data_IF_850818429430
#
_entry.id   IF_850818429430
#
_cell.length_a   1.000
_cell.length_b   1.000
_cell.length_c   1.000
_cell.angle_alpha   90.00
_cell.angle_beta   90.00
_cell.angle_gamma   90.00
#
_symmetry.space_group_name_H-M   'P 1'
#
loop_
_entity.id
_entity.type
_entity.pdbx_description
1 polymer ?
#
# COMPACT_ATOMS: atom_id res chain seq x y z
N UNK A 1 -27.37 1.08 -3.87
CA UNK A 1 -26.07 1.33 -4.00
C UNK A 1 -25.79 1.06 -5.49
N UNK A 2 -25.54 1.44 -6.63
CA UNK A 2 -24.76 0.69 -8.24
C UNK A 2 -23.90 0.43 -8.01
N UNK A 3 -23.73 -1.17 -8.20
CA UNK A 3 -22.65 -1.71 -8.30
C UNK A 3 -21.61 -1.08 -9.21
N UNK A 4 -20.17 -0.88 -8.91
CA UNK A 4 -19.23 -0.05 -9.30
C UNK A 4 -19.19 -0.70 -10.82
N UNK A 5 -19.25 -0.09 -12.01
CA UNK A 5 -18.66 -0.79 -12.92
C UNK A 5 -17.57 -1.51 -13.39
N UNK A 6 -16.85 -2.93 -13.15
CA UNK A 6 -16.00 -3.25 -13.35
C UNK A 6 -15.23 -2.83 -14.91
N UNK A 7 -13.92 -2.71 -14.98
CA UNK A 7 -13.38 -2.31 -15.83
C UNK A 7 -13.61 -3.30 -17.33
N UNK A 8 -13.24 -3.52 -18.09
CA UNK A 8 -13.35 -4.14 -18.89
C UNK A 8 -11.89 -5.10 -19.31
N UNK A 9 -11.99 -6.53 -19.25
CA UNK A 9 -11.07 -7.56 -19.23
C UNK A 9 -9.33 -7.29 -20.14
N UNK A 10 -9.77 -5.81 -21.20
CA UNK A 10 -9.08 -5.48 -22.33
C UNK A 10 -8.02 -5.09 -21.49
N UNK A 11 -8.42 -4.56 -20.45
CA UNK A 11 -7.36 -3.46 -19.80
C UNK A 11 -5.85 -3.52 -19.49
N UNK A 12 -5.95 -5.06 -18.67
CA UNK A 12 -4.51 -5.85 -18.14
C UNK A 12 -3.39 -5.81 -19.61
N UNK A 13 -3.93 -6.48 -20.79
CA UNK A 13 -3.07 -6.49 -21.60
C UNK A 13 -2.47 -5.34 -22.22
N UNK A 14 -3.21 -4.11 -22.73
CA UNK A 14 -3.29 -2.76 -22.58
C UNK A 14 -2.07 -1.99 -21.74
N UNK A 15 -1.93 -2.23 -19.95
CA UNK A 15 -1.36 -2.19 -19.41
C UNK A 15 -0.17 -2.64 -19.00
N UNK A 16 0.18 -3.77 -19.85
CA UNK A 16 1.27 -4.90 -20.21
C UNK A 16 1.62 -5.73 -18.90
N UNK A 17 0.36 -5.86 -18.28
CA UNK A 17 0.28 -7.65 -16.98
C UNK A 17 -0.66 -8.29 -17.68
N UNK A 18 0.00 -9.25 -16.51
CA UNK A 18 -0.87 -10.57 -16.64
C UNK A 18 -1.57 -10.74 -15.59
N UNK A 19 -2.88 -10.88 -15.01
CA UNK A 19 -3.90 -11.30 -13.91
C UNK A 19 -3.52 -12.64 -13.67
N UNK A 20 -2.97 -12.08 -12.53
CA UNK A 20 -2.73 -13.76 -11.64
C UNK A 20 -3.81 -14.35 -10.58
N UNK A 21 -4.00 -15.53 -10.29
CA UNK A 21 -4.95 -16.08 -9.70
C UNK A 21 -4.59 -16.07 -8.92
N UNK A 22 -5.40 -16.47 -7.58
CA UNK A 22 -4.78 -16.26 -6.14
C UNK A 22 -3.96 -17.48 -5.53
N UNK A 23 -3.36 -17.24 -4.48
CA UNK A 23 -2.36 -18.36 -4.29
C UNK A 23 -2.69 -19.54 -3.85
N UNK A 24 -1.93 -20.33 -4.51
CA UNK A 24 -2.19 -22.14 -3.94
C UNK A 24 -1.90 -22.55 -2.59
N UNK A 25 -2.15 -21.80 -1.48
CA UNK A 25 -1.66 -21.69 -0.21
C UNK A 25 -1.26 -23.53 0.06
N UNK A 26 -2.08 -24.35 0.36
CA UNK A 26 -2.13 -25.81 0.18
C UNK A 26 -1.46 -26.32 -0.74
N UNK A 27 -1.34 -25.49 -1.62
CA UNK A 27 -0.39 -27.03 -2.75
C UNK A 27 0.71 -26.92 -2.26
N UNK A 28 1.32 -28.76 -2.23
CA UNK A 28 2.52 -28.65 -2.47
C UNK A 28 3.37 -28.30 -2.52
N UNK A 29 3.78 -28.01 -3.32
CA UNK A 29 4.59 -27.45 -4.75
C UNK A 29 4.64 -26.13 -3.84
N UNK A 30 3.94 -25.33 -3.76
CA UNK A 30 4.05 -24.25 -3.05
C UNK A 30 4.51 -24.06 -1.65
N UNK A 31 4.33 -24.86 -0.76
CA UNK A 31 4.60 -25.25 0.82
C UNK A 31 5.97 -24.86 0.44
N UNK A 32 7.01 -26.37 -0.43
CA UNK A 32 7.90 -26.44 -0.82
C UNK A 32 8.95 -25.38 -1.01
N UNK A 33 8.05 -24.22 -1.89
CA UNK A 33 9.09 -23.78 -2.38
C UNK A 33 8.93 -22.52 -1.60
N UNK A 34 7.97 -22.03 -0.54
CA UNK A 34 8.04 -20.82 0.22
C UNK A 34 8.52 -21.49 1.66
N UNK A 35 8.81 -23.07 1.93
CA UNK A 35 9.52 -23.31 3.19
C UNK A 35 11.19 -22.84 2.15
N UNK A 36 11.12 -23.52 1.35
CA UNK A 36 12.95 -23.49 0.39
C UNK A 36 13.13 -21.97 0.74
N UNK A 37 12.25 -20.97 0.38
CA UNK A 37 12.67 -19.54 0.14
C UNK A 37 12.84 -18.86 1.79
N UNK A 38 12.11 -19.13 2.33
CA UNK A 38 12.17 -19.10 3.89
C UNK A 38 13.44 -19.36 4.73
N UNK A 39 14.02 -20.60 4.40
CA UNK A 39 15.08 -21.12 4.50
C UNK A 39 16.30 -20.55 4.19
N UNK A 40 16.22 -19.66 3.18
CA UNK A 40 17.40 -19.47 2.04
C UNK A 40 17.11 -18.02 2.46
N UNK A 41 16.13 -17.14 2.49
CA UNK A 41 16.10 -15.87 2.91
C UNK A 41 16.55 -15.48 4.73
N UNK A 42 16.50 -16.88 5.76
CA UNK A 42 17.14 -16.48 6.78
C UNK A 42 18.67 -16.52 6.86
N UNK A 43 19.20 -17.51 5.95
CA UNK A 43 20.58 -18.17 5.69
C UNK A 43 21.15 -16.26 5.14
N UNK A 44 20.75 -16.25 4.20
CA UNK A 44 21.24 -14.71 3.47
C UNK A 44 21.17 -13.42 3.95
N UNK A 45 20.13 -13.71 4.88
CA UNK A 45 19.52 -12.23 5.34
C UNK A 45 20.72 -11.61 6.74
N UNK A 46 21.42 -12.63 6.71
CA UNK A 46 22.95 -12.30 7.68
C UNK A 46 23.46 -12.11 7.48
N UNK A 47 23.73 -11.69 5.89
CA UNK A 47 25.19 -11.32 5.32
C UNK A 47 25.23 -9.88 4.61
N UNK A 48 24.20 -9.24 4.86
CA UNK A 48 24.01 -7.63 4.41
C UNK A 48 22.46 -7.26 5.47
N UNK A 49 23.63 -6.22 5.96
CA UNK A 49 22.99 -5.40 7.09
C UNK A 49 22.44 -4.19 6.22
N UNK A 50 20.90 -4.82 5.84
CA UNK A 50 20.38 -3.66 4.90
C UNK A 50 19.77 -2.38 5.73
N UNK A 51 20.20 -2.22 7.49
CA UNK A 51 20.29 -1.33 8.17
C UNK A 51 21.49 -0.22 7.45
N UNK A 52 22.76 -0.97 7.33
CA UNK A 52 23.47 0.00 7.03
C UNK A 52 23.26 0.66 5.69
N UNK A 53 23.15 -0.04 4.44
CA UNK A 53 22.73 0.16 2.97
C UNK A 53 22.08 1.06 3.32
N UNK A 54 20.87 1.24 3.98
CA UNK A 54 19.71 2.11 4.34
C UNK A 54 20.23 3.43 4.85
N UNK A 55 21.06 3.22 5.79
CA UNK A 55 21.70 4.11 6.75
C UNK A 55 22.73 5.14 5.76
N UNK A 56 23.45 4.73 4.72
CA UNK A 56 24.43 5.20 3.68
C UNK A 56 23.40 6.19 2.98
N UNK A 57 22.17 5.81 2.79
CA UNK A 57 21.40 6.55 1.71
C UNK A 57 21.43 8.13 2.79
N UNK A 58 20.89 9.25 1.71
CA UNK A 58 20.76 10.66 2.36
C UNK A 58 19.80 10.58 4.05
N UNK A 59 20.37 11.44 4.47
CA UNK A 59 19.87 12.33 5.50
C UNK A 59 18.17 11.81 5.82
N UNK A 60 17.65 11.16 6.92
CA UNK A 60 16.54 10.76 7.15
C UNK A 60 15.40 11.69 6.95
N UNK A 61 14.24 11.98 5.94
CA UNK A 61 13.54 12.79 5.57
C UNK A 61 12.18 12.62 6.46
N UNK A 62 11.72 13.50 6.84
CA UNK A 62 10.41 13.69 7.49
C UNK A 62 9.18 14.71 6.09
N UNK A 63 8.09 13.93 6.17
CA UNK A 63 7.18 13.84 5.02
C UNK A 63 6.42 14.99 5.70
N UNK A 64 6.40 16.39 5.35
CA UNK A 64 5.26 17.44 5.79
C UNK A 64 4.03 17.75 5.29
N UNK A 65 2.63 17.26 5.78
CA UNK A 65 1.58 17.21 5.06
C UNK A 65 0.66 18.09 5.93
N UNK A 66 1.67 18.89 7.51
CA UNK A 66 0.53 19.81 7.96
C UNK A 66 0.28 20.91 7.55
N UNK A 67 0.75 21.14 6.53
CA UNK A 67 -0.28 22.88 5.45
C UNK A 67 -0.14 22.16 4.81
N UNK A 68 -1.68 23.06 4.01
CA UNK A 68 -1.87 23.10 2.78
C UNK A 68 -0.72 23.30 1.47
N UNK A 69 -1.37 22.25 0.69
CA UNK A 69 -0.32 21.98 -0.95
C UNK A 69 -0.43 23.88 -1.42
N UNK A 70 -1.77 24.51 -1.11
CA UNK A 70 -2.17 25.80 -2.02
C UNK A 70 -0.99 26.84 -1.49
N UNK A 71 -0.29 27.01 -3.19
CA UNK A 71 0.52 28.16 -2.56
C UNK A 71 -0.40 29.74 -2.88
N UNK A 72 -0.46 30.56 -1.64
CA UNK A 72 -1.19 31.52 -1.97
C UNK A 72 -1.96 31.77 -0.84
N UNK A 73 -2.76 30.62 -0.32
CA UNK A 73 -3.42 30.16 0.89
C UNK A 73 -2.99 31.26 2.00
N UNK A 74 -4.05 32.10 2.55
CA UNK A 74 -3.80 32.47 3.83
C UNK A 74 -3.84 31.73 4.49
N UNK A 75 -3.02 31.53 5.96
CA UNK A 75 -3.45 29.80 6.93
C UNK A 75 -4.31 30.16 7.92
N UNK A 76 -5.59 30.47 7.24
CA UNK A 76 -6.35 30.63 7.99
C UNK A 76 -7.69 29.12 8.87
N UNK A 77 -7.13 28.03 7.89
CA UNK A 77 -7.99 26.29 8.26
C UNK A 77 -6.77 25.28 7.45
N UNK A 78 -6.24 25.16 9.02
CA UNK A 78 -5.55 23.62 8.69
C UNK A 78 -6.52 22.80 7.65
N UNK A 79 -6.18 21.92 7.00
CA UNK A 79 -6.54 20.98 5.72
C UNK A 79 -7.00 19.67 6.66
N UNK A 80 -8.10 19.38 6.33
CA UNK A 80 -8.45 17.98 6.53
C UNK A 80 -7.55 17.04 5.86
N UNK A 81 -7.11 15.91 6.39
CA UNK A 81 -6.11 14.92 6.09
C UNK A 81 -7.09 13.96 5.76
N UNK A 82 -7.71 13.09 4.51
CA UNK A 82 -7.52 11.29 4.83
C UNK A 82 -6.64 10.51 4.54
N UNK A 83 -6.89 9.91 5.10
CA UNK A 83 -5.57 8.41 5.17
C UNK A 83 -5.82 7.55 4.81
N UNK A 84 -5.52 6.81 3.39
CA UNK A 84 -6.17 5.16 3.32
C UNK A 84 -5.31 4.18 3.89
N UNK A 85 -5.63 2.97 4.22
CA UNK A 85 -4.97 2.29 4.86
C UNK A 85 -5.24 0.86 4.62
N UNK A 86 -4.72 0.13 3.78
CA UNK A 86 -4.51 -1.14 3.61
C UNK A 86 -3.04 -1.84 3.96
N UNK A 87 -3.27 -3.69 4.12
CA UNK A 87 -2.06 -4.37 3.88
C UNK A 87 -2.80 -5.05 3.44
N UNK A 88 -1.86 -6.58 3.42
CA UNK A 88 -2.04 -8.19 2.78
C UNK A 88 -2.48 -8.09 1.01
N UNK A 89 -2.12 -7.17 0.40
CA UNK A 89 -2.40 -6.97 -1.16
C UNK A 89 -1.98 -8.36 -1.98
N UNK A 90 -1.99 -8.32 -3.67
CA UNK A 90 -1.00 -9.22 -3.96
C UNK A 90 -1.40 -10.52 -4.10
N UNK A 91 -2.16 -10.89 -3.18
CA UNK A 91 -2.78 -12.23 -3.41
C UNK A 91 -3.34 -13.17 -4.45
N UNK A 92 -3.65 -12.08 -5.41
CA UNK A 92 -4.32 -12.53 -7.01
C UNK A 92 -5.19 -11.25 -7.28
N UNK A 93 -5.38 -11.18 -8.75
CA UNK A 93 -5.93 -9.93 -9.12
C UNK A 93 -7.11 -9.41 -8.94
N UNK A 94 -8.16 -10.43 -8.33
CA UNK A 94 -9.25 -10.21 -8.10
C UNK A 94 -9.68 -9.16 -6.58
N UNK A 95 -9.11 -10.09 -5.97
CA UNK A 95 -9.25 -8.57 -4.34
C UNK A 95 -8.54 -7.59 -4.27
N UNK A 96 -7.39 -7.81 -5.14
CA UNK A 96 -6.11 -6.45 -4.97
C UNK A 96 -6.88 -5.29 -6.06
N UNK A 97 -7.59 -6.45 -7.65
CA UNK A 97 -8.35 -4.97 -7.97
C UNK A 97 -9.71 -4.08 -7.11
N UNK A 98 -10.15 -5.27 -6.50
CA UNK A 98 -11.53 -4.93 -6.07
C UNK A 98 -11.66 -3.35 -4.68
N UNK A 99 -10.04 -3.93 -3.92
CA UNK A 99 -9.58 -2.62 -2.62
C UNK A 99 -9.01 -1.57 -3.41
N UNK A 100 -8.14 -1.97 -4.38
CA UNK A 100 -7.72 -0.02 -4.98
C UNK A 100 -8.39 0.16 -5.52
N UNK A 101 -9.68 -0.25 -6.47
CA UNK A 101 -10.40 0.18 -7.26
C UNK A 101 -11.74 1.17 -5.86
N UNK A 102 -11.91 0.44 -4.75
CA UNK A 102 -12.82 1.24 -3.82
C UNK A 102 -11.97 1.81 -3.21
N UNK A 103 -10.61 2.39 -2.96
CA UNK A 103 -9.28 3.12 -2.58
C UNK A 103 -9.36 3.87 -3.85
N UNK A 104 -9.97 4.17 -4.91
CA UNK A 104 -9.87 5.05 -6.21
C UNK A 104 -10.75 5.89 -6.27
N UNK A 105 -11.77 5.73 -5.85
CA UNK A 105 -13.03 6.50 -6.08
C UNK A 105 -12.97 7.75 -4.91
N UNK A 106 -13.47 8.90 -5.49
CA UNK A 106 -12.96 10.33 -4.57
C UNK A 106 -13.73 10.22 -3.51
N UNK A 107 -15.23 9.23 -3.48
CA UNK A 107 -15.86 9.13 -2.20
C UNK A 107 -16.81 8.31 -1.96
N UNK A 108 -16.80 7.12 -1.04
CA UNK A 108 -17.81 6.00 -0.94
C UNK A 108 -18.71 6.51 0.14
N UNK A 109 -20.15 6.35 -0.12
CA UNK A 109 -21.13 6.35 0.62
C UNK A 109 -21.30 4.88 1.31
N UNK A 110 -20.61 4.70 2.97
CA UNK A 110 -20.81 3.15 3.67
C UNK A 110 -22.17 3.42 4.72
N UNK A 111 -22.91 2.29 4.59
CA UNK A 111 -24.04 2.27 5.25
C UNK A 111 -23.53 1.36 6.67
N UNK A 112 -24.17 2.21 8.03
CA UNK A 112 -23.70 1.70 9.11
C UNK A 112 -24.10 0.34 9.34
N UNK A 113 -23.47 -0.26 9.79
CA UNK A 113 -23.05 -1.96 9.84
C UNK A 113 -23.97 -2.39 11.39
N UNK A 114 -25.14 -1.73 11.63
CA UNK A 114 -26.30 -2.13 12.85
C UNK A 114 -26.96 -2.47 11.98
N UNK A 115 -28.00 -2.79 12.99
CA UNK A 115 -29.85 -3.51 12.64
C UNK A 115 -29.89 -2.21 11.76
N UNK A 116 -31.12 -2.32 10.74
CA UNK A 116 -31.81 -1.46 10.08
C UNK A 116 -32.46 -1.26 10.58
N UNK A 117 -33.24 -0.18 11.22
CA UNK A 117 -34.14 -0.09 11.57
C UNK A 117 -35.67 -0.15 11.29
N UNK A 118 -36.76 -0.61 11.87
CA UNK A 118 -37.25 -1.30 10.87
C UNK A 118 -38.58 -0.90 11.34
N UNK A 119 -40.28 -0.15 10.45
CA UNK A 119 -41.26 0.55 10.76
C UNK A 119 -41.73 1.27 10.03
N UNK A 120 -42.70 1.95 10.13
CA UNK A 120 -43.45 2.79 8.90
C UNK A 120 -42.32 4.27 9.66
N UNK A 121 -41.93 4.77 10.72
CA UNK A 121 -41.80 5.39 11.51
C UNK A 121 -40.17 5.26 11.40
N UNK A 122 -38.99 4.43 11.24
CA UNK A 122 -37.90 3.86 11.08
C UNK A 122 -37.21 5.07 10.68
N UNK A 123 -36.32 5.59 11.52
CA UNK A 123 -34.97 6.59 10.94
C UNK A 123 -34.64 6.32 9.67
N UNK A 124 -34.20 6.93 8.98
CA UNK A 124 -33.39 6.77 7.77
C UNK A 124 -31.88 5.97 8.22
N UNK A 125 -31.79 4.77 7.67
CA UNK A 125 -29.95 4.18 8.27
C UNK A 125 -29.19 4.95 8.27
N UNK A 126 -28.50 5.06 9.04
CA UNK A 126 -27.30 5.78 9.15
C UNK A 126 -26.19 5.73 8.17
N UNK A 127 -25.68 6.97 7.51
CA UNK A 127 -24.92 6.54 6.35
C UNK A 127 -23.50 7.34 6.66
N UNK A 128 -22.48 7.05 6.56
CA UNK A 128 -21.06 7.60 6.17
C UNK A 128 -20.84 7.68 5.24
N UNK A 129 -20.36 8.88 4.92
CA UNK A 129 -19.32 9.60 3.57
C UNK A 129 -17.75 9.56 3.71
N UNK A 130 -16.94 8.96 3.08
CA UNK A 130 -15.83 8.71 3.22
C UNK A 130 -15.38 9.50 2.22
N UNK A 131 -13.69 10.07 1.87
CA UNK A 131 -13.29 11.04 0.85
C UNK A 131 -11.80 10.03 0.52
N UNK A 132 -11.52 9.70 -0.50
CA UNK A 132 -9.82 8.95 -1.16
C UNK A 132 -9.22 9.67 -0.16
N UNK A 133 -8.17 8.63 0.51
CA UNK A 133 -7.01 10.01 1.32
C UNK A 133 -5.99 10.52 -0.01
N UNK A 134 -5.67 11.37 0.60
CA UNK A 134 -4.59 12.38 -0.23
C UNK A 134 -2.87 11.11 0.00
N UNK A 135 -3.18 10.47 1.08
CA UNK A 135 -2.03 9.74 1.67
C UNK A 135 -2.41 7.99 1.81
N UNK A 136 -2.20 7.27 0.49
CA UNK A 136 -2.22 5.77 1.22
C UNK A 136 -0.98 5.43 2.09
N UNK A 137 -1.25 4.42 2.80
CA UNK A 137 -0.58 3.79 3.72
C UNK A 137 -0.45 2.28 3.76
N UNK A 138 0.39 1.51 3.06
CA UNK A 138 0.58 0.06 2.88
C UNK A 138 1.00 -0.67 4.61
N UNK A 139 0.48 -1.06 4.72
CA UNK A 139 1.01 -1.80 6.39
C UNK A 139 2.02 -3.09 6.18
N UNK A 140 2.16 -3.48 4.84
CA UNK A 140 3.05 -4.65 4.86
C UNK A 140 2.13 -6.19 3.99
N UNK A 141 2.86 -7.08 3.62
CA UNK A 141 2.89 -8.18 2.86
C UNK A 141 1.72 -7.53 1.19
N UNK A 142 2.76 -6.76 0.77
CA UNK A 142 2.43 -6.32 -0.26
C UNK A 142 1.70 -7.70 -1.66
N UNK A 143 2.61 -8.18 -1.45
CA UNK A 143 2.87 -9.21 -2.75
C UNK A 143 2.70 -10.56 -2.07
N UNK A 144 2.12 -11.81 -2.46
CA UNK A 144 1.86 -12.99 -2.05
C UNK A 144 2.59 -13.88 -3.45
N UNK A 145 2.97 -15.00 -3.37
CA UNK A 145 3.50 -15.86 -2.21
C UNK A 145 5.18 -15.35 -1.96
N UNK A 146 5.61 -14.59 -2.38
CA UNK A 146 6.85 -14.55 -2.44
C UNK A 146 7.18 -12.81 -3.63
N UNK A 147 7.88 -11.99 -2.71
CA UNK A 147 8.29 -11.02 -3.35
C UNK A 147 9.11 -11.17 -4.70
N UNK A 148 9.30 -9.98 -5.19
CA UNK A 148 10.17 -10.24 -6.79
C UNK A 148 9.69 -9.24 -7.80
N UNK A 149 10.06 -8.59 -8.83
CA UNK A 149 9.88 -7.81 -9.59
C UNK A 149 8.61 -7.62 -10.46
N UNK A 150 8.72 -9.12 -10.86
CA UNK A 150 7.48 -9.67 -11.57
C UNK A 150 6.11 -9.60 -10.87
N UNK A 151 6.53 -10.33 -9.52
CA UNK A 151 5.51 -10.19 -8.61
C UNK A 151 4.47 -8.91 -7.91
N UNK A 152 5.37 -8.09 -7.80
CA UNK A 152 5.39 -6.88 -7.90
C UNK A 152 4.46 -5.76 -9.00
N UNK A 153 5.14 -6.28 -9.60
CA UNK A 153 4.25 -5.93 -10.86
C UNK A 153 3.03 -6.43 -11.53
N UNK A 154 2.62 -7.60 -11.24
CA UNK A 154 1.71 -8.33 -12.03
C UNK A 154 0.85 -8.56 -10.71
N UNK A 155 1.00 -8.38 -9.67
CA UNK A 155 0.08 -8.65 -8.62
C UNK A 155 -0.07 -7.14 -7.60
N UNK A 156 0.53 -5.95 -7.38
CA UNK A 156 0.17 -5.06 -7.40
C UNK A 156 0.03 -3.67 -7.97
N UNK A 157 1.06 -3.38 -8.68
CA UNK A 157 0.99 -2.31 -9.32
C UNK A 157 0.17 -2.91 -10.71
N UNK A 158 0.16 -3.63 -11.48
CA UNK A 158 -0.80 -4.01 -12.22
C UNK A 158 -2.32 -4.16 -12.19
N UNK A 159 -3.18 -4.81 -10.97
CA UNK A 159 -3.93 -4.40 -10.21
C UNK A 159 -4.69 -2.81 -10.51
N UNK A 160 -3.36 -2.06 -9.29
CA UNK A 160 -4.03 -0.78 -9.11
C UNK A 160 -3.89 0.36 -10.63
N UNK A 161 -3.27 -0.05 -11.06
CA UNK A 161 -3.20 0.40 -12.60
C UNK A 161 -4.50 0.10 -13.38
N UNK A 162 -4.82 -0.88 -13.27
CA UNK A 162 -6.43 -1.21 -13.82
C UNK A 162 -7.62 -0.42 -12.98
N UNK A 163 -7.43 -0.58 -11.56
CA UNK A 163 -8.50 0.26 -11.17
C UNK A 163 -8.12 1.43 -11.13
N UNK A 164 -7.17 2.50 -11.27
CA UNK A 164 -6.84 4.11 -11.74
C UNK A 164 -5.82 3.94 -12.01
N UNK A 165 -6.01 4.90 -13.14
CA UNK A 165 -4.82 5.09 -13.96
C UNK A 165 -3.76 6.12 -13.53
N UNK A 166 -2.40 6.17 -13.86
CA UNK A 166 -1.53 7.65 -13.42
C UNK A 166 -2.48 8.60 -13.89
N UNK A 167 -1.85 9.73 -12.71
CA UNK A 167 -2.50 11.06 -12.84
C UNK A 167 -1.65 11.81 -12.38
N UNK A 168 -0.77 12.81 -13.20
CA UNK A 168 0.10 13.71 -13.27
C UNK A 168 -0.17 15.13 -12.59
N UNK A 169 -1.57 15.44 -12.32
CA UNK A 169 -2.01 16.97 -11.36
C UNK A 169 -2.34 16.35 -9.95
N UNK A 170 -0.97 16.70 -8.67
CA UNK A 170 -1.76 16.30 -7.54
C UNK A 170 -1.99 15.22 -7.03
N UNK A 171 -1.43 14.07 -7.41
CA UNK A 171 -1.30 12.91 -7.15
C UNK A 171 -1.82 12.04 -5.70
N UNK A 172 -2.07 11.64 -4.95
CA UNK A 172 -2.22 11.18 -4.17
C UNK A 172 -0.58 10.54 -3.73
N UNK A 173 -0.26 10.38 -2.57
CA UNK A 173 1.33 9.91 -2.26
C UNK A 173 0.68 8.39 -1.66
N UNK A 174 1.47 7.45 -1.65
CA UNK A 174 1.92 6.54 -1.19
C UNK A 174 2.78 6.00 -0.33
N UNK A 175 2.90 5.51 0.64
CA UNK A 175 3.99 4.92 1.77
C UNK A 175 3.83 3.73 2.09
N UNK A 176 4.39 2.91 2.51
CA UNK A 176 4.34 1.32 2.58
C UNK A 176 5.97 0.71 3.81
N UNK A 177 5.51 0.08 4.54
CA UNK A 177 6.21 -0.52 5.35
C UNK A 177 6.44 -2.08 4.44
N UNK A 178 7.59 -2.70 4.87
CA UNK A 178 7.26 -4.34 4.09
C UNK A 178 6.70 -5.37 5.60
N UNK A 179 5.96 -5.88 5.50
CA UNK A 179 6.01 -7.22 5.99
C UNK A 179 7.05 -8.45 5.51
N UNK A 180 6.45 -9.85 6.08
CA UNK A 180 7.57 -10.57 6.03
C UNK A 180 7.80 -11.22 4.96
N UNK A 181 6.89 -11.39 4.09
CA UNK A 181 6.54 -11.53 2.94
C UNK A 181 7.58 -10.56 2.11
N UNK A 182 7.41 -9.42 1.89
CA UNK A 182 8.49 -8.50 1.32
C UNK A 182 9.72 -8.34 1.43
N UNK A 183 10.47 -9.18 2.40
CA UNK A 183 11.84 -9.67 2.83
C UNK A 183 12.17 -10.96 2.74
N UNK A 184 11.29 -11.83 1.49
CA UNK A 184 11.97 -12.94 1.30
C UNK A 184 12.80 -12.98 0.19
N UNK A 185 13.37 -12.01 -0.71
CA UNK A 185 14.19 -11.30 -1.52
C UNK A 185 15.01 -10.64 -1.04
N UNK A 186 14.94 -10.64 0.48
CA UNK A 186 15.86 -9.13 0.70
C UNK A 186 15.92 -8.04 1.08
N UNK A 187 14.38 -7.71 0.33
CA UNK A 187 13.50 -6.09 0.69
C UNK A 187 13.93 -5.53 -0.89
N UNK A 188 14.80 -6.27 -1.92
CA UNK A 188 15.13 -6.14 -3.01
C UNK A 188 14.23 -5.38 -3.86
N UNK A 189 13.40 -5.88 -4.14
CA UNK A 189 11.58 -5.73 -4.98
C UNK A 189 11.17 -4.38 -4.35
N UNK A 190 11.24 -4.24 -3.40
CA UNK A 190 10.69 -3.10 -2.43
C UNK A 190 11.03 -2.33 -2.28
N UNK A 191 12.38 -2.32 -1.93
CA UNK A 191 13.01 -1.17 -2.32
C UNK A 191 13.19 -0.10 -3.03
N UNK A 192 13.26 -1.17 -4.62
CA UNK A 192 13.11 -0.17 -6.04
C UNK A 192 12.12 -0.04 -6.31
N UNK A 193 10.52 -0.08 -6.11
CA UNK A 193 9.38 0.20 -5.86
C UNK A 193 8.94 1.70 -5.18
N UNK A 194 9.28 1.32 -3.55
CA UNK A 194 8.22 2.01 -2.70
C UNK A 194 9.69 2.87 -2.32
N UNK A 195 11.09 2.86 -3.09
CA UNK A 195 12.18 3.85 -2.27
C UNK A 195 12.97 4.22 -3.52
N UNK A 196 12.57 4.53 -4.75
CA UNK A 196 13.21 4.53 -5.69
C UNK A 196 12.53 6.17 -5.89
N UNK A 197 13.13 7.25 -6.70
CA UNK A 197 12.43 8.79 -7.20
C UNK A 197 11.68 8.12 -8.36
N UNK A 198 10.06 8.82 -8.74
CA UNK A 198 9.46 8.79 -9.47
C UNK A 198 8.83 7.43 -9.81
N UNK A 199 8.63 6.85 -8.60
CA UNK A 199 7.87 5.37 -9.08
C UNK A 199 6.36 5.65 -8.45
N UNK A 200 5.52 4.69 -9.02
CA UNK A 200 4.16 5.03 -9.25
C UNK A 200 3.02 3.78 -9.02
N UNK A 201 2.50 3.57 -7.93
CA UNK A 201 1.47 2.17 -7.96
C UNK A 201 -0.12 3.06 -8.35
N UNK A 202 -0.03 2.60 -9.65
CA UNK A 202 -1.75 2.91 -10.22
C UNK A 202 -1.41 4.55 -10.02
N UNK A 203 -2.49 5.43 -9.79
CA UNK A 203 -2.40 6.80 -9.80
C UNK A 203 -2.06 7.77 -8.12
N UNK A 204 -1.21 6.29 -7.60
CA UNK A 204 -0.24 6.86 -6.47
C UNK A 204 1.32 7.19 -6.19
N UNK A 205 1.94 8.59 -5.88
CA UNK A 205 2.99 8.59 -5.99
C UNK A 205 3.90 7.98 -5.05
N UNK A 206 5.17 7.39 -4.93
CA UNK A 206 5.70 7.00 -4.09
C UNK A 206 6.59 8.00 -3.53
N UNK A 207 6.74 8.33 -2.47
CA UNK A 207 7.96 9.07 -1.64
C UNK A 207 8.63 8.93 -1.15
N UNK A 208 8.77 7.55 -0.36
CA UNK A 208 9.65 7.37 0.90
C UNK A 208 10.93 7.01 0.16
N UNK A 209 12.14 7.16 0.80
CA UNK A 209 13.44 6.58 0.70
C UNK A 209 13.78 5.59 1.10
N UNK A 210 13.34 4.95 2.43
CA UNK A 210 13.60 4.09 3.33
C UNK A 210 12.04 2.96 3.37
N UNK A 211 12.46 2.19 3.70
CA UNK A 211 11.64 0.67 4.02
C UNK A 211 10.99 1.33 5.29
N UNK A 212 11.03 2.78 6.36
CA UNK A 212 10.09 3.10 7.35
C UNK A 212 10.33 4.77 6.92
N UNK A 213 9.18 5.40 7.69
CA UNK A 213 8.62 6.87 7.47
C UNK A 213 8.46 7.42 8.75
N UNK A 214 8.37 8.79 8.91
CA UNK A 214 7.75 9.97 9.11
C UNK A 214 6.73 10.70 8.91
N UNK A 215 5.58 10.75 8.85
CA UNK A 215 4.63 11.94 8.31
C UNK A 215 4.27 12.61 9.11
N UNK A 216 4.11 14.01 9.13
CA UNK A 216 4.09 14.82 9.80
C UNK A 216 2.75 15.67 9.80
N UNK A 217 1.51 15.34 10.29
CA UNK A 217 0.33 15.69 10.25
C UNK A 217 -0.36 17.03 10.85
N UNK A 218 -1.74 17.81 10.62
CA UNK A 218 -2.01 18.59 11.03
C UNK A 218 -2.43 18.28 12.57
N UNK A 219 -2.19 19.79 13.16
CA UNK A 219 -2.94 19.82 14.72
C UNK A 219 -1.75 18.58 15.48
N UNK A 220 -0.57 18.80 15.17
CA UNK A 220 0.57 18.60 15.89
C UNK A 220 0.37 16.54 15.57
N UNK A 221 -0.54 16.11 14.84
CA UNK A 221 -0.30 14.94 14.91
C UNK A 221 1.40 14.21 13.92
N UNK A 222 1.45 12.75 14.09
CA UNK A 222 2.58 11.60 13.10
C UNK A 222 1.71 10.42 13.71
N UNK A 223 2.53 10.06 12.08
CA UNK A 223 2.74 8.84 11.78
C UNK A 223 3.73 8.66 11.21
N UNK A 224 4.37 6.97 12.07
CA UNK A 224 5.12 6.73 11.98
C UNK A 224 5.21 4.85 11.26
N UNK A 225 5.97 4.72 10.36
CA UNK A 225 6.05 3.57 9.87
C UNK A 225 6.97 3.02 10.21
N UNK A 226 6.98 1.95 10.29
CA UNK A 226 8.51 1.44 11.38
C UNK A 226 8.09 -0.13 10.52
N UNK A 227 9.07 -0.01 9.97
CA UNK A 227 10.10 -1.51 9.80
C UNK A 227 10.75 -2.41 11.20
N UNK A 228 9.55 -3.50 11.35
CA UNK A 228 10.49 -4.16 12.76
C UNK A 228 11.33 -5.08 12.05
N UNK A 229 10.98 -5.57 11.23
CA UNK A 229 12.20 -6.60 10.23
C UNK A 229 14.02 -5.84 10.48
N UNK A 230 14.16 -4.47 10.50
CA UNK A 230 15.41 -4.16 10.37
C UNK A 230 15.78 -4.08 11.84
N UNK A 231 14.56 -4.03 12.89
CA UNK A 231 15.80 -4.71 14.50
C UNK A 231 15.93 -6.18 14.37
N UNK A 232 17.45 -5.98 13.70
CA UNK A 232 17.67 -7.52 13.89
C UNK A 232 18.18 -7.82 15.43
N UNK A 233 17.41 -9.31 15.64
CA UNK A 233 17.92 -10.15 16.88
C UNK A 233 18.84 -9.44 17.87
N UNK A 234 18.56 -8.70 19.03
CA UNK A 234 19.14 -8.73 19.46
C UNK A 234 19.50 -9.61 20.19
N UNK A 235 20.96 -10.62 20.46
CA UNK A 235 21.10 -11.53 20.97
C UNK A 235 21.09 -11.38 22.26
N UNK A 236 20.48 -11.97 23.10
CA UNK A 236 20.55 -12.03 24.67
C UNK A 236 21.23 -12.19 24.71
N UNK A 237 22.34 -11.87 25.46
CA UNK A 237 23.78 -11.93 26.44
C UNK A 237 23.01 -12.63 27.40
#
# INVERSE_FOLDING_TARGET
>A
MKAPISPPAEDAEKLGFTRQPMTGWFSPAQLARTGLQSVVSGLFGTYADRREVQACLSDFKIYDYSRSLEEGGTPSSVPDRWIDFVSDLGDGFNPTYAVAYLMGQPELTLDHPGPTPEGPDAPAPLQYETKRGNILVMGGDQVYPTPGADGYAQRLVGPFRAARSYVEQNPPSVFAIPGNHDWYDGLSAFLKLFCQPDRWIGAWKTQQQRSYFAIKLPYNWWLWGIDIQLCGRAKAK
#
